data_IF_186665369358
#
_entry.id   IF_186665369358
#
_cell.length_a   1.000
_cell.length_b   1.000
_cell.length_c   1.000
_cell.angle_alpha   90.00
_cell.angle_beta   90.00
_cell.angle_gamma   90.00
#
_symmetry.space_group_name_H-M   'P 1'
#
loop_
_entity.id
_entity.type
_entity.pdbx_description
1 polymer ?
#
# COMPACT_ATOMS: atom_id res chain seq x y z
N UNK A 1 -1.06 13.12 -23.19
CA UNK A 1 -1.24 12.56 -22.19
C UNK A 1 -0.74 11.97 -21.30
N UNK A 2 0.20 12.09 -20.31
CA UNK A 2 1.48 11.62 -19.20
C UNK A 2 0.80 10.93 -18.76
N UNK A 3 0.99 9.28 -19.08
CA UNK A 3 0.26 8.19 -18.07
C UNK A 3 0.92 8.11 -16.69
N UNK A 4 -0.21 7.99 -15.76
CA UNK A 4 0.15 7.97 -14.19
C UNK A 4 0.32 6.71 -13.97
N UNK A 5 1.76 6.86 -13.67
CA UNK A 5 2.19 5.32 -13.18
C UNK A 5 2.00 5.67 -12.08
N UNK A 6 1.40 4.43 -10.94
CA UNK A 6 1.80 4.33 -9.53
C UNK A 6 3.78 3.76 -9.47
N UNK A 7 3.95 5.02 -8.57
CA UNK A 7 5.39 4.54 -7.96
C UNK A 7 5.27 3.03 -7.36
N UNK A 8 6.42 2.69 -7.23
CA UNK A 8 7.40 1.62 -6.97
C UNK A 8 6.38 0.87 -5.04
N UNK A 9 6.17 2.32 -4.60
CA UNK A 9 6.15 2.31 -3.12
C UNK A 9 4.05 2.12 -3.11
N UNK A 10 3.52 2.51 -4.19
CA UNK A 10 2.04 2.06 -4.49
C UNK A 10 1.99 0.82 -4.71
N UNK A 11 2.58 0.27 -5.27
CA UNK A 11 2.73 -1.05 -5.74
C UNK A 11 3.02 -2.04 -4.89
N UNK A 12 3.68 -1.82 -3.98
CA UNK A 12 4.39 -2.56 -2.67
C UNK A 12 3.31 -2.78 -1.66
N UNK A 13 2.59 -1.49 -1.26
CA UNK A 13 1.64 -1.22 -0.30
C UNK A 13 0.37 -1.54 -0.60
N UNK A 14 -0.27 -1.81 -2.19
CA UNK A 14 -1.27 -2.40 -2.31
C UNK A 14 -0.93 -4.45 -2.81
N UNK A 15 0.20 -4.70 -2.51
CA UNK A 15 0.65 -6.04 -2.94
C UNK A 15 0.62 -6.55 -1.25
N UNK A 16 0.87 -5.67 -0.66
CA UNK A 16 0.65 -6.25 1.16
C UNK A 16 -0.58 -5.82 1.34
N UNK A 17 -1.39 -5.05 1.31
CA UNK A 17 -2.83 -4.87 1.59
C UNK A 17 -3.44 -6.19 0.81
N UNK A 18 -3.58 -6.62 -0.28
CA UNK A 18 -4.27 -7.76 -1.05
C UNK A 18 -3.37 -8.91 -0.38
N UNK A 19 -2.23 -9.07 -0.03
CA UNK A 19 -1.83 -10.40 0.88
C UNK A 19 -2.37 -10.76 1.76
N UNK A 20 -2.58 -9.56 3.08
CA UNK A 20 -2.77 -9.95 4.44
C UNK A 20 -4.64 -9.31 4.32
N UNK A 21 -5.47 -8.71 3.63
CA UNK A 21 -7.06 -8.22 3.67
C UNK A 21 -7.30 -7.46 4.87
N UNK A 22 -6.16 -6.91 4.83
CA UNK A 22 -6.05 -6.13 6.28
C UNK A 22 -4.84 -5.15 6.34
N UNK A 23 -5.70 -3.83 6.44
CA UNK A 23 -4.46 -2.70 6.25
C UNK A 23 -3.85 -2.41 7.24
N UNK A 24 -4.05 -2.82 8.69
CA UNK A 24 -3.76 -2.82 10.06
C UNK A 24 -2.43 -3.85 9.69
N UNK A 25 -2.32 -4.71 9.19
CA UNK A 25 -1.40 -5.89 9.19
C UNK A 25 -0.12 -5.72 7.82
N UNK A 26 -0.69 -4.42 7.22
CA UNK A 26 0.03 -4.24 5.94
C UNK A 26 0.72 -3.20 6.33
N UNK A 27 -0.13 -2.12 7.08
CA UNK A 27 0.79 -1.03 7.97
C UNK A 27 1.95 -1.59 8.62
N UNK A 28 1.72 -2.50 9.37
CA UNK A 28 2.82 -3.06 10.13
C UNK A 28 3.81 -3.41 9.57
N UNK A 29 3.99 -4.45 8.56
CA UNK A 29 4.87 -5.20 7.44
C UNK A 29 5.59 -4.00 6.93
N UNK A 30 5.06 -2.70 6.53
CA UNK A 30 5.51 -1.63 5.47
C UNK A 30 6.03 -0.96 7.06
N UNK A 31 6.08 -0.86 8.15
CA UNK A 31 6.46 1.01 8.84
C UNK A 31 5.02 1.83 8.73
N UNK A 32 3.85 1.71 8.31
CA UNK A 32 2.96 2.89 8.10
C UNK A 32 2.09 2.67 9.06
N UNK A 33 1.14 3.67 8.64
CA UNK A 33 -0.32 3.79 9.77
C UNK A 33 -0.79 2.99 8.79
N UNK A 34 -2.08 2.49 9.29
CA UNK A 34 -3.27 2.17 8.35
C UNK A 34 -3.53 3.08 7.68
N UNK A 35 -4.13 3.92 7.70
CA UNK A 35 -4.21 5.58 7.52
C UNK A 35 -3.79 5.81 5.84
N UNK A 36 -2.20 5.64 5.84
CA UNK A 36 -1.26 5.68 4.89
C UNK A 36 -1.28 4.67 3.85
N UNK A 37 -1.80 3.08 3.91
CA UNK A 37 -2.25 2.35 3.17
C UNK A 37 -3.81 2.48 2.80
N UNK A 38 -4.27 3.01 3.40
CA UNK A 38 -5.52 3.73 2.53
C UNK A 38 -5.74 4.91 1.88
N UNK A 39 -4.90 5.64 1.55
CA UNK A 39 -4.94 6.83 0.94
C UNK A 39 -4.03 6.65 -0.32
#
# INVERSE_FOLDING_TARGET
MSRLLPGTRALRTFEAAARHLNFTRAADELGLTPAAVSH
#
